data_IF_976926736787
#
_entry.id   IF_976926736787
#
_cell.length_a   1.000
_cell.length_b   1.000
_cell.length_c   1.000
_cell.angle_alpha   90.00
_cell.angle_beta   90.00
_cell.angle_gamma   90.00
#
_symmetry.space_group_name_H-M   'P 1'
#
loop_
_entity.id
_entity.type
_entity.pdbx_description
1 polymer ?
#
# COMPACT_ATOMS: atom_id res chain seq x y z
N UNK A 1 7.48 23.23 -22.62
CA UNK A 1 7.01 21.79 -22.86
C UNK A 1 7.16 21.50 -21.62
N UNK A 2 7.79 21.30 -20.28
CA UNK A 2 7.58 20.23 -19.31
C UNK A 2 6.36 21.57 -18.48
N UNK A 3 6.53 22.48 -18.61
CA UNK A 3 5.26 23.23 -17.22
C UNK A 3 4.16 23.34 -18.17
N UNK A 4 4.05 23.07 -19.13
CA UNK A 4 2.92 22.80 -20.45
C UNK A 4 2.12 21.76 -19.85
N UNK A 5 2.70 20.52 -20.01
CA UNK A 5 2.27 19.52 -19.10
C UNK A 5 1.78 19.09 -18.04
N UNK A 6 2.78 20.03 -17.27
CA UNK A 6 2.08 19.82 -15.08
C UNK A 6 0.54 20.51 -15.14
N UNK A 7 0.65 21.34 -16.15
CA UNK A 7 -0.47 22.57 -16.19
C UNK A 7 -1.68 21.48 -16.98
N UNK A 8 -1.52 20.57 -17.78
CA UNK A 8 -2.05 19.88 -18.20
C UNK A 8 -3.08 18.97 -17.28
N UNK A 9 -1.86 18.30 -16.97
CA UNK A 9 -2.36 16.96 -15.73
C UNK A 9 -3.29 17.98 -14.56
N UNK A 10 -2.66 19.14 -14.23
CA UNK A 10 -3.79 19.54 -13.22
C UNK A 10 -4.76 20.44 -13.70
N UNK A 11 -4.85 20.40 -14.89
CA UNK A 11 -5.96 21.10 -15.18
C UNK A 11 -6.92 19.90 -15.64
N UNK A 12 -6.54 18.78 -16.15
CA UNK A 12 -7.29 17.54 -16.02
C UNK A 12 -7.72 16.89 -15.01
N UNK A 13 -6.88 17.28 -13.87
CA UNK A 13 -7.22 16.45 -12.63
C UNK A 13 -8.30 17.18 -11.45
N UNK A 14 -8.13 18.77 -12.08
CA UNK A 14 -9.52 19.66 -11.52
C UNK A 14 -10.63 19.66 -12.33
N UNK A 15 -10.94 19.36 -13.47
CA UNK A 15 -11.83 19.22 -14.38
C UNK A 15 -12.43 17.83 -14.56
N UNK A 16 -12.03 16.77 -13.68
CA UNK A 16 -12.59 15.27 -13.54
C UNK A 16 -13.91 15.47 -12.64
N UNK A 17 -13.47 16.25 -11.08
CA UNK A 17 -14.70 16.42 -9.95
C UNK A 17 -15.56 16.86 -10.82
N UNK A 18 -15.81 18.02 -11.87
CA UNK A 18 -16.97 18.72 -12.16
C UNK A 18 -17.77 17.99 -13.26
N UNK A 19 -17.28 17.10 -13.80
CA UNK A 19 -18.12 15.80 -14.54
C UNK A 19 -18.39 14.44 -13.98
N UNK A 20 -18.11 14.48 -12.55
CA UNK A 20 -18.33 13.07 -11.40
C UNK A 20 -20.14 13.74 -10.71
N UNK A 21 -19.88 15.13 -11.06
CA UNK A 21 -21.22 15.29 -10.24
C UNK A 21 -22.74 14.79 -10.78
N UNK A 22 -22.85 14.50 -11.24
CA UNK A 22 -24.30 13.50 -12.17
C UNK A 22 -24.21 11.83 -11.68
N UNK A 23 -25.53 12.05 -10.99
CA UNK A 23 -26.37 10.87 -10.38
C UNK A 23 -25.40 10.09 -9.55
N UNK A 24 -25.45 9.83 -8.34
CA UNK A 24 -24.69 9.22 -7.50
C UNK A 24 -25.36 8.49 -6.72
N UNK A 25 -25.30 7.19 -6.84
CA UNK A 25 -26.00 6.53 -5.96
C UNK A 25 -25.06 5.23 -5.00
N UNK A 26 -23.68 5.94 -5.02
CA UNK A 26 -23.48 4.67 -3.82
C UNK A 26 -23.11 5.61 -2.64
N UNK A 27 -24.12 5.50 -2.00
CA UNK A 27 -23.71 6.38 -0.39
C UNK A 27 -23.66 4.86 0.59
N UNK A 28 -22.56 4.05 0.59
CA UNK A 28 -22.08 3.56 2.19
C UNK A 28 -21.15 4.77 2.57
N UNK A 29 -21.34 4.92 4.03
CA UNK A 29 -20.60 5.77 4.68
C UNK A 29 -19.19 5.09 4.95
N UNK A 30 -19.27 3.50 5.69
CA UNK A 30 -18.12 2.92 5.86
C UNK A 30 -18.22 1.75 5.15
N UNK A 31 -16.40 1.90 4.64
CA UNK A 31 -16.00 0.58 4.01
C UNK A 31 -14.94 0.12 4.62
N UNK A 32 -14.99 -1.32 4.42
CA UNK A 32 -13.61 -2.07 4.57
C UNK A 32 -12.95 -2.40 3.18
N UNK A 33 -11.64 -2.31 3.00
CA UNK A 33 -11.44 -3.14 1.83
C UNK A 33 -10.16 -4.08 2.23
N UNK A 34 -9.87 -4.76 1.21
CA UNK A 34 -8.91 -6.39 2.07
C UNK A 34 -8.00 -6.04 0.26
N UNK A 35 -6.69 -6.15 0.41
CA UNK A 35 -5.81 -6.40 -0.71
C UNK A 35 -4.39 -6.78 -0.79
N UNK A 36 -3.99 -7.17 -2.37
CA UNK A 36 -2.23 -7.60 -2.35
C UNK A 36 -2.32 -7.02 -3.04
N UNK A 37 -0.67 -5.74 -3.10
CA UNK A 37 0.16 -5.35 -3.31
C UNK A 37 1.32 -5.95 -3.73
N UNK A 38 1.86 -5.80 -5.55
CA UNK A 38 3.08 -6.41 -5.60
C UNK A 38 4.24 -5.32 -5.93
N UNK A 39 5.49 -5.62 -5.33
CA UNK A 39 6.45 -4.48 -5.63
C UNK A 39 6.37 -3.01 -4.35
N UNK A 40 5.68 -3.80 -3.09
CA UNK A 40 5.40 -2.06 -2.19
C UNK A 40 6.78 -1.45 -2.25
N UNK A 41 6.53 -0.23 -1.41
CA UNK A 41 8.04 0.65 -1.41
C UNK A 41 8.97 0.48 -0.66
N UNK A 42 8.84 -0.21 0.17
CA UNK A 42 9.53 -1.19 1.27
C UNK A 42 10.59 -2.31 0.76
N UNK A 43 10.31 -2.59 -0.46
CA UNK A 43 11.18 -3.58 -1.37
C UNK A 43 12.25 -2.50 -1.90
N UNK A 44 11.84 -1.11 -2.28
CA UNK A 44 13.51 -0.35 -2.34
C UNK A 44 14.22 -0.50 -1.51
N UNK A 45 14.59 -0.91 -0.51
CA UNK A 45 15.32 -0.40 0.63
C UNK A 45 16.73 0.68 -0.01
N UNK A 46 17.22 1.97 -0.12
CA UNK A 46 17.77 2.82 -0.40
C UNK A 46 19.38 2.43 0.06
N UNK A 47 19.85 0.90 0.01
CA UNK A 47 21.08 0.60 0.37
C UNK A 47 21.99 1.59 1.62
N UNK A 48 22.03 1.55 2.93
CA UNK A 48 23.32 2.26 3.58
C UNK A 48 23.79 1.08 3.55
N UNK A 49 25.28 1.27 2.57
CA UNK A 49 26.65 0.95 3.04
C UNK A 49 26.99 -0.15 2.97
N UNK A 50 26.72 -1.32 2.91
CA UNK A 50 27.06 -2.89 3.21
C UNK A 50 27.02 -3.74 1.73
N UNK A 51 28.76 -3.47 0.82
CA UNK A 51 28.87 -4.10 -0.04
C UNK A 51 28.13 -5.65 -0.42
N UNK A 52 27.30 -5.86 0.22
CA UNK A 52 26.22 -7.21 0.04
C UNK A 52 24.62 -6.84 -0.53
N UNK A 53 24.48 -7.41 -1.46
CA UNK A 53 23.03 -7.44 -1.95
C UNK A 53 22.44 -8.46 -1.82
N UNK A 54 21.74 -8.97 -0.79
CA UNK A 54 21.28 -9.82 -0.38
C UNK A 54 20.02 -9.98 -1.24
N UNK A 55 19.74 -11.57 -1.96
CA UNK A 55 18.62 -11.80 -2.74
C UNK A 55 17.70 -11.80 -2.27
N UNK A 56 16.73 -11.15 -2.45
CA UNK A 56 15.27 -10.76 -1.83
C UNK A 56 14.32 -11.76 -2.44
N UNK A 57 13.31 -12.14 -1.58
CA UNK A 57 11.94 -13.01 -2.10
C UNK A 57 11.09 -12.33 -1.68
N UNK A 58 10.52 -11.88 -2.50
CA UNK A 58 9.06 -10.54 -2.70
C UNK A 58 7.98 -11.74 -2.20
N UNK A 59 7.17 -11.76 -1.05
CA UNK A 59 6.17 -12.38 -0.74
C UNK A 59 4.61 -11.26 -1.51
N UNK A 60 5.36 -9.79 -1.62
CA UNK A 60 4.55 -8.68 -1.71
C UNK A 60 3.77 -8.06 -0.61
N UNK A 61 2.58 -7.36 -0.54
CA UNK A 61 2.05 -6.33 0.48
C UNK A 61 0.33 -7.14 0.80
N UNK A 62 0.28 -7.56 1.64
CA UNK A 62 -0.76 -7.61 1.86
C UNK A 62 -1.42 -6.16 3.11
N UNK A 63 -3.13 -5.80 2.64
CA UNK A 63 -3.08 -4.87 3.26
C UNK A 63 -4.93 -5.14 3.57
N UNK A 64 -5.27 -4.19 4.79
CA UNK A 64 -6.71 -3.81 5.23
C UNK A 64 -6.66 -2.39 5.37
N UNK A 65 -7.99 -1.93 5.03
CA UNK A 65 -8.59 -0.80 4.83
C UNK A 65 -9.35 -0.75 5.04
N UNK A 66 -9.87 0.82 6.35
CA UNK A 66 -10.83 1.00 6.34
C UNK A 66 -11.46 2.56 6.18
N UNK A 67 -12.35 2.76 5.17
CA UNK A 67 -12.44 3.88 4.94
C UNK A 67 -13.78 4.72 5.26
N UNK A 68 -14.34 5.95 5.64
CA UNK A 68 -15.50 6.99 6.18
C UNK A 68 -15.43 7.78 5.07
N UNK A 69 -16.54 7.78 4.48
CA UNK A 69 -17.12 8.57 3.40
C UNK A 69 -17.24 9.76 4.08
N UNK A 70 -17.06 10.78 3.96
CA UNK A 70 -17.35 12.07 4.24
C UNK A 70 -18.52 12.90 3.69
N UNK A 71 -18.39 12.74 2.13
CA UNK A 71 -18.81 13.31 1.59
C UNK A 71 -18.77 12.42 -0.16
N UNK A 72 -19.54 12.47 -0.90
CA UNK A 72 -19.53 11.59 -2.39
C UNK A 72 -18.25 11.46 -2.93
N UNK A 73 -17.36 12.17 -2.80
CA UNK A 73 -16.38 12.80 -3.41
C UNK A 73 -15.04 12.14 -2.32
N UNK A 74 -15.11 12.68 -1.04
CA UNK A 74 -14.20 12.35 -0.14
C UNK A 74 -14.22 11.52 1.15
N UNK A 75 -13.08 10.47 1.41
CA UNK A 75 -13.50 9.53 2.10
C UNK A 75 -11.87 9.72 3.03
N UNK A 76 -12.13 9.55 4.21
CA UNK A 76 -10.99 9.32 5.00
C UNK A 76 -10.38 8.03 5.78
N UNK A 77 -9.68 7.61 6.11
CA UNK A 77 -9.32 6.04 6.41
C UNK A 77 -7.94 6.00 7.03
N UNK A 78 -7.97 4.37 7.48
CA UNK A 78 -6.85 4.07 8.03
C UNK A 78 -6.52 2.73 7.05
N UNK A 79 -4.85 2.56 6.88
CA UNK A 79 -4.70 1.16 6.29
C UNK A 79 -3.59 0.98 7.17
N UNK A 80 -3.68 -0.63 7.19
CA UNK A 80 -2.74 -1.06 7.99
C UNK A 80 -2.32 -2.23 6.72
N UNK A 81 -0.96 -2.29 6.57
CA UNK A 81 0.19 -3.69 5.91
C UNK A 81 1.25 -3.92 6.46
N UNK A 82 0.65 -5.61 6.15
CA UNK A 82 2.19 -6.49 6.23
C UNK A 82 2.94 -7.39 5.14
N UNK A 83 4.03 -7.08 4.93
CA UNK A 83 4.65 -7.25 4.12
C UNK A 83 5.86 -8.00 4.48
N UNK A 84 5.74 -9.93 4.15
CA UNK A 84 6.35 -10.60 4.88
C UNK A 84 7.63 -10.80 3.48
N UNK A 85 8.73 -11.45 3.57
CA UNK A 85 10.13 -10.92 2.86
C UNK A 85 11.07 -12.31 3.28
N UNK A 86 11.76 -12.27 2.62
CA UNK A 86 12.91 -13.64 2.83
C UNK A 86 14.31 -13.04 2.40
N UNK A 87 14.89 -12.69 3.28
CA UNK A 87 16.53 -11.80 2.70
C UNK A 87 17.37 -13.56 2.54
N UNK A 88 18.26 -13.69 1.65
CA UNK A 88 19.36 -14.43 1.42
C UNK A 88 20.40 -13.48 1.20
N UNK A 89 21.43 -14.27 2.51
CA UNK A 89 22.73 -13.07 2.32
C UNK A 89 24.10 -14.47 1.84
N UNK A 90 24.28 -14.14 0.72
CA UNK A 90 25.69 -15.08 0.43
C UNK A 90 26.73 -14.49 -0.75
N UNK A 91 27.92 -14.82 0.11
CA UNK A 91 29.34 -14.36 -0.60
C UNK A 91 30.04 -15.19 -1.54
N UNK A 92 30.45 -15.32 -2.48
CA UNK A 92 31.26 -16.25 -3.06
C UNK A 92 30.38 -17.17 -3.53
N UNK A 93 28.82 -16.99 -3.97
CA UNK A 93 28.05 -18.22 -3.39
C UNK A 93 27.95 -19.22 -2.60
N UNK A 94 28.12 -19.05 -1.56
CA UNK A 94 27.72 -20.07 0.02
C UNK A 94 26.81 -18.87 0.67
N UNK A 95 26.16 -19.82 1.08
CA UNK A 95 24.92 -18.99 1.87
C UNK A 95 25.55 -18.63 3.64
N UNK A 96 25.67 -17.34 3.49
CA UNK A 96 26.21 -16.83 5.15
C UNK A 96 24.25 -16.97 6.17
N UNK A 97 23.38 -16.53 5.68
CA UNK A 97 22.62 -16.38 6.79
C UNK A 97 21.47 -15.84 5.92
N UNK A 98 20.34 -16.49 6.59
CA UNK A 98 19.00 -16.24 5.57
C UNK A 98 18.14 -15.71 7.29
N UNK A 99 17.40 -14.74 6.96
CA UNK A 99 16.44 -14.06 8.10
C UNK A 99 14.53 -13.63 7.33
N UNK A 100 13.84 -13.98 7.79
CA UNK A 100 12.92 -13.54 7.72
C UNK A 100 12.32 -12.26 8.36
N UNK A 101 12.26 -11.34 7.30
CA UNK A 101 12.22 -9.67 7.60
C UNK A 101 10.65 -9.63 7.45
N UNK A 102 9.81 -9.07 8.39
CA UNK A 102 8.58 -8.39 8.24
C UNK A 102 8.54 -7.54 8.34
N UNK A 103 7.55 -6.32 7.62
CA UNK A 103 7.13 -4.88 7.99
C UNK A 103 5.47 -4.43 8.36
N UNK A 104 5.48 -3.98 9.51
CA UNK A 104 4.36 -3.50 9.87
C UNK A 104 3.51 -2.31 9.34
N UNK A 105 3.03 -1.91 8.85
CA UNK A 105 2.58 -0.44 8.37
C UNK A 105 1.36 -0.30 8.97
N UNK A 106 1.05 1.37 9.33
CA UNK A 106 -0.13 1.59 9.77
C UNK A 106 -0.13 3.07 9.37
N UNK A 107 -0.90 3.44 8.55
CA UNK A 107 -1.24 4.85 7.48
C UNK A 107 -2.45 5.03 7.51
N UNK A 108 -2.63 6.84 7.83
CA UNK A 108 -3.98 7.23 7.39
C UNK A 108 -4.01 7.93 5.97
N UNK A 109 -5.34 7.70 5.15
CA UNK A 109 -5.30 8.36 3.93
C UNK A 109 -6.42 9.03 3.79
N UNK A 110 -6.59 9.44 2.74
CA UNK A 110 -7.31 10.75 1.52
C UNK A 110 -7.81 9.56 1.01
N UNK A 111 -9.10 9.47 0.63
CA UNK A 111 -9.71 9.16 -0.68
C UNK A 111 -10.13 9.92 -1.62
N UNK A 112 -10.03 10.38 -2.81
CA UNK A 112 -10.99 11.26 -3.50
C UNK A 112 -11.44 10.52 -4.46
N UNK A 113 -12.96 10.60 -4.82
CA UNK A 113 -13.23 9.45 -5.88
C UNK A 113 -13.87 10.83 -6.96
N UNK A 114 -13.43 10.85 -7.98
CA UNK A 114 -13.85 10.85 -9.33
C UNK A 114 -15.03 11.00 -10.13
N UNK A 115 -15.22 10.09 -10.07
CA UNK A 115 -16.42 8.77 -10.86
C UNK A 115 -17.20 8.09 -9.80
N UNK A 116 -18.25 8.12 -9.46
CA UNK A 116 -18.80 7.33 -8.47
C UNK A 116 -20.10 7.08 -9.26
N UNK A 117 -20.26 6.07 -9.90
CA UNK A 117 -21.42 5.32 -10.53
C UNK A 117 -22.35 3.96 -9.88
N UNK A 118 -23.24 3.89 -10.54
CA UNK A 118 -23.75 2.30 -9.64
C UNK A 118 -22.90 1.39 -9.15
N UNK A 119 -22.03 0.74 -10.57
CA UNK A 119 -20.96 -0.71 -10.61
C UNK A 119 -19.71 0.54 -10.94
N UNK A 120 -19.28 1.27 -11.48
CA UNK A 120 -18.08 1.45 -10.95
C UNK A 120 -17.45 3.11 -10.32
N UNK A 121 -16.87 3.18 -9.75
CA UNK A 121 -15.97 4.11 -8.93
C UNK A 121 -14.51 4.17 -8.87
N UNK A 122 -14.46 5.50 -9.80
CA UNK A 122 -12.45 5.82 -9.99
C UNK A 122 -12.37 6.57 -8.64
N UNK A 123 -11.01 6.57 -8.16
CA UNK A 123 -10.82 7.43 -7.10
C UNK A 123 -9.03 7.05 -7.30
N UNK A 124 -8.50 8.79 -6.72
CA UNK A 124 -6.95 8.88 -6.37
C UNK A 124 -7.35 8.24 -4.04
N UNK A 125 -6.08 8.18 -4.18
CA UNK A 125 -5.71 7.91 -2.83
C UNK A 125 -4.52 8.28 -2.51
N UNK A 126 -3.56 9.40 -1.40
CA UNK A 126 -3.05 9.49 -0.55
C UNK A 126 -3.37 9.15 0.81
N UNK A 127 -1.78 8.42 1.08
CA UNK A 127 -1.76 7.84 2.55
C UNK A 127 -0.34 8.26 3.18
N UNK A 128 -0.35 8.54 4.71
CA UNK A 128 1.14 8.44 5.42
C UNK A 128 0.74 7.87 6.72
N UNK A 129 2.14 7.54 7.25
CA UNK A 129 1.78 7.09 8.32
C UNK A 129 3.21 6.42 8.89
N UNK A 130 3.28 5.42 9.49
CA UNK A 130 4.70 4.84 10.22
C UNK A 130 4.76 2.97 9.91
N UNK A 131 5.94 3.12 9.82
CA UNK A 131 6.07 1.70 9.17
C UNK A 131 7.39 1.39 10.53
N UNK A 132 7.33 -0.56 10.71
CA UNK A 132 8.55 -1.18 12.15
C UNK A 132 8.59 -1.95 11.18
N UNK A 133 9.79 -2.32 11.68
CA UNK A 133 10.26 -3.49 10.54
C UNK A 133 10.50 -5.19 11.47
N UNK A 134 10.54 -6.35 11.29
CA UNK A 134 10.81 -7.13 12.87
C UNK A 134 11.49 -8.45 11.75
N UNK A 135 12.87 -8.81 12.41
CA UNK A 135 13.76 -9.59 11.54
C UNK A 135 13.84 -11.00 12.76
N UNK A 136 13.57 -11.82 11.76
CA UNK A 136 13.90 -13.44 12.86
C UNK A 136 14.82 -14.26 11.81
N UNK A 137 16.01 -14.48 12.64
CA UNK A 137 16.87 -15.28 11.84
C UNK A 137 16.35 -16.67 12.08
N UNK A 138 17.00 -16.97 10.04
CA UNK A 138 16.34 -18.76 10.48
C UNK A 138 17.55 -19.53 10.28
N UNK A 139 18.65 -18.93 9.73
CA UNK A 139 19.78 -20.41 9.46
C UNK A 139 21.24 -19.39 9.29
N UNK A 140 22.18 -19.36 10.02
CA UNK A 140 23.84 -18.72 10.37
C UNK A 140 24.33 -19.66 10.39
N UNK A 141 25.60 -19.91 9.21
CA UNK A 141 26.84 -20.35 9.51
C UNK A 141 27.56 -19.65 10.35
N UNK A 142 28.37 -20.48 11.22
CA UNK A 142 29.06 -18.92 11.79
C UNK A 142 30.77 -19.56 11.85
N UNK A 143 30.97 -20.27 10.41
CA UNK A 143 32.16 -21.29 10.32
C UNK A 143 33.04 -19.92 9.33
N UNK A 144 32.37 -18.71 8.83
CA UNK A 144 33.35 -17.75 7.87
C UNK A 144 33.19 -16.00 8.37
N UNK A 145 32.47 -16.20 9.34
CA UNK A 145 32.53 -14.48 9.67
C UNK A 145 31.63 -13.94 11.35
N UNK A 146 32.76 -13.39 11.91
CA UNK A 146 31.95 -12.75 13.19
C UNK A 146 30.91 -11.55 12.64
N UNK A 147 29.85 -12.05 12.39
CA UNK A 147 28.81 -10.81 12.22
C UNK A 147 28.35 -10.39 13.75
N UNK A 148 28.39 -9.40 14.21
CA UNK A 148 27.44 -8.97 15.00
C UNK A 148 26.34 -9.07 14.79
N UNK A 149 25.39 -9.95 15.34
CA UNK A 149 24.13 -10.42 14.54
C UNK A 149 22.95 -9.77 15.58
N UNK A 150 22.60 -8.81 15.71
CA UNK A 150 21.45 -8.54 16.52
C UNK A 150 20.60 -9.29 17.15
N UNK A 151 20.45 -9.68 18.61
CA UNK A 151 19.59 -10.83 18.91
C UNK A 151 18.07 -10.97 18.43
N UNK A 152 17.66 -11.99 19.00
CA UNK A 152 16.44 -12.34 18.58
C UNK A 152 15.35 -11.46 18.93
N UNK A 153 14.82 -11.34 17.91
CA UNK A 153 13.36 -10.35 17.90
C UNK A 153 13.86 -9.15 17.87
N UNK A 154 14.31 -7.71 17.14
CA UNK A 154 14.22 -6.69 17.43
C UNK A 154 13.13 -5.98 16.71
N UNK A 155 12.16 -4.82 17.00
CA UNK A 155 11.36 -3.71 16.48
C UNK A 155 12.85 -2.75 16.09
N UNK A 156 13.65 -3.08 14.78
CA UNK A 156 14.79 -2.39 15.13
C UNK A 156 14.31 -0.94 14.36
N UNK A 157 13.41 -0.68 13.89
CA UNK A 157 13.30 0.98 13.49
C UNK A 157 11.90 1.15 13.25
N UNK A 158 11.87 2.10 13.14
CA UNK A 158 10.69 3.10 12.92
C UNK A 158 11.18 4.31 11.70
N UNK A 159 10.21 3.12 10.47
CA UNK A 159 10.41 4.59 9.30
C UNK A 159 9.04 5.36 8.93
N UNK A 160 9.16 6.39 8.03
CA UNK A 160 8.20 7.13 7.56
C UNK A 160 7.62 6.05 6.63
N UNK A 161 5.56 5.98 6.23
CA UNK A 161 5.13 5.33 5.31
C UNK A 161 4.23 6.41 4.68
N UNK A 162 4.25 5.52 3.63
CA UNK A 162 3.58 6.62 2.21
C UNK A 162 2.38 5.99 1.49
N UNK A 163 1.54 6.35 0.72
CA UNK A 163 1.23 5.64 -0.14
C UNK A 163 0.55 6.72 -1.12
N UNK A 164 0.77 7.21 -2.60
CA UNK A 164 0.32 7.60 -3.29
C UNK A 164 -0.17 6.68 -4.39
N UNK A 165 -1.41 6.64 -4.55
CA UNK A 165 -2.70 5.90 -5.90
C UNK A 165 -2.89 7.00 -6.56
N UNK A 166 -2.62 7.24 -7.57
CA UNK A 166 -3.11 8.31 -8.83
C UNK A 166 -3.96 7.48 -9.07
N UNK A 167 -4.45 6.56 -9.98
CA UNK A 167 -5.48 5.79 -9.86
C UNK A 167 -5.88 4.37 -9.44
N UNK A 168 -7.06 4.27 -9.33
CA UNK A 168 -7.55 3.29 -8.56
C UNK A 168 -9.38 3.05 -9.50
N UNK A 169 -9.55 1.59 -9.44
CA UNK A 169 -10.54 1.24 -9.82
C UNK A 169 -11.44 0.11 -9.25
N UNK A 170 -12.95 0.69 -8.40
CA UNK A 170 -13.74 -0.44 -8.11
C UNK A 170 -14.75 -0.49 -9.24
N UNK A 171 -15.40 -1.93 -9.25
CA UNK A 171 -16.17 -2.76 -10.26
C UNK A 171 -17.08 -3.35 -9.35
N UNK A 172 -18.46 -3.53 -9.43
CA UNK A 172 -19.16 -4.46 -8.71
C UNK A 172 -20.48 -3.08 -7.74
N UNK A 173 -20.93 -3.71 -6.67
CA UNK A 173 -22.33 -3.29 -6.38
C UNK A 173 -21.80 -2.18 -5.01
N UNK A 174 -23.13 -1.58 -4.79
CA UNK A 174 -22.68 -0.77 -3.00
C UNK A 174 -22.21 -1.57 -2.05
N UNK A 175 -22.31 -2.96 -1.76
CA UNK A 175 -22.35 -3.42 -0.92
C UNK A 175 -20.67 -4.31 -1.23
N UNK A 176 -20.76 -5.00 -2.37
CA UNK A 176 -19.04 -5.67 -3.06
C UNK A 176 -18.96 -5.06 -3.64
N UNK A 177 -17.27 -5.02 -4.48
CA UNK A 177 -16.70 -4.04 -5.28
C UNK A 177 -15.26 -5.36 -5.63
N UNK A 178 -14.95 -5.42 -6.40
CA UNK A 178 -13.38 -5.67 -6.47
C UNK A 178 -12.75 -4.85 -6.94
N UNK A 179 -11.31 -4.50 -6.66
CA UNK A 179 -10.68 -3.02 -7.37
C UNK A 179 -9.64 -3.89 -7.68
N UNK A 180 -8.86 -3.15 -8.34
CA UNK A 180 -7.19 -2.57 -8.95
C UNK A 180 -7.04 -1.19 -8.95
N UNK A 181 -5.47 -0.99 -8.37
CA UNK A 181 -5.26 0.05 -8.35
C UNK A 181 -3.86 0.00 -8.65
N UNK A 182 -3.38 1.63 -9.10
CA UNK A 182 -1.70 1.37 -9.67
C UNK A 182 -1.49 3.00 -8.69
N UNK A 183 0.24 2.37 -7.59
CA UNK A 183 0.12 3.43 -7.47
C UNK A 183 1.84 3.75 -6.98
N UNK A 184 2.36 4.07 -5.55
CA UNK A 184 3.75 3.95 -5.11
C UNK A 184 3.37 4.12 -3.67
N UNK A 185 3.89 3.02 -2.77
CA UNK A 185 3.95 3.22 -1.60
C UNK A 185 4.08 2.05 -1.31
N UNK A 186 3.38 1.65 -0.02
CA UNK A 186 3.35 0.57 1.19
C UNK A 186 2.37 -0.67 1.00
N UNK A 187 0.92 0.15 -0.36
CA UNK A 187 -0.12 -0.86 -0.33
C UNK A 187 0.64 -1.59 -2.15
N UNK A 188 1.86 -1.28 -2.30
CA UNK A 188 2.36 -1.71 -3.94
C UNK A 188 2.25 -0.59 -4.92
N UNK A 189 3.29 -1.01 -6.15
CA UNK A 189 2.92 -0.71 -7.16
C UNK A 189 1.51 -0.77 -7.96
N UNK A 190 1.02 -2.10 -7.77
CA UNK A 190 -0.28 -3.01 -8.91
C UNK A 190 -0.80 -3.51 -7.32
N UNK A 191 -1.78 -2.98 -7.09
CA UNK A 191 -2.73 -3.69 -6.08
C UNK A 191 -3.97 -4.04 -6.42
N UNK A 192 -4.56 -5.39 -5.69
CA UNK A 192 -5.44 -5.94 -6.73
C UNK A 192 -6.41 -6.28 -5.37
N UNK A 193 -7.78 -6.21 -5.15
CA UNK A 193 -8.20 -6.44 -3.42
C UNK A 193 -9.84 -6.94 -3.94
N UNK A 194 -10.21 -6.51 -2.73
CA UNK A 194 -11.87 -6.83 -2.52
C UNK A 194 -12.63 -5.88 -1.23
N UNK A 195 -13.81 -4.72 -1.61
CA UNK A 195 -14.05 -3.69 -1.15
C UNK A 195 -15.68 -4.43 -0.30
N UNK A 196 -15.85 -4.06 0.98
CA UNK A 196 -17.14 -4.09 1.25
C UNK A 196 -17.70 -3.19 2.01
N UNK A 197 -18.48 -3.26 1.73
CA UNK A 197 -19.43 -1.74 2.05
C UNK A 197 -20.45 -2.11 3.17
N UNK A 198 -20.54 -0.92 4.08
CA UNK A 198 -21.29 -1.16 5.35
C UNK A 198 -22.94 -0.26 4.70
N UNK A 199 -24.09 -0.90 4.62
CA UNK A 199 -25.11 -0.37 4.09
C UNK A 199 -25.86 0.46 5.49
N UNK A 200 -26.17 1.80 5.24
CA UNK A 200 -26.32 2.28 6.70
C UNK A 200 -28.33 1.88 6.24
N UNK A 201 -28.80 1.55 7.52
CA UNK A 201 -30.41 0.93 7.69
C UNK A 201 -30.98 2.15 7.78
N UNK A 202 -30.72 3.34 8.36
CA UNK A 202 -31.58 4.32 8.83
C UNK A 202 -31.55 5.51 7.79
N UNK A 203 -31.85 4.83 6.34
CA UNK A 203 -32.20 6.23 5.73
C UNK A 203 -33.57 5.71 4.62
N UNK A 204 -34.27 4.49 5.05
CA UNK A 204 -35.17 4.24 3.65
C UNK A 204 -36.16 5.21 4.50
#
# INVERSE_FOLDING_TARGET
MKKQIVLLVLLVAFALPAFAQRDTIRSNKNEFSFGYGYMPSSSFRWGGGLHYYPEMDYFGSFYATYTNRLTKVIGIGATYCFDPRILNYSEKNQPICRLNESSYTLMFHLKINWLNTKYVNLYSKVGQGIMTWNYHLIEYQPSLYQINMPSNDFIDRIDYAYQFTPIGIEVGTKQYAGFLQIGLGMEGMISIGFRYGIIDIDKE
#
